data_IF_478200289000
#
_entry.id   IF_478200289000
#
_cell.length_a   1.000
_cell.length_b   1.000
_cell.length_c   1.000
_cell.angle_alpha   90.00
_cell.angle_beta   90.00
_cell.angle_gamma   90.00
#
_symmetry.space_group_name_H-M   'P 1'
#
loop_
_entity.id
_entity.type
_entity.pdbx_description
1 polymer ?
#
# COMPACT_ATOMS: atom_id res chain seq x y z
N UNK A 1 -14.15 12.08 15.83
CA UNK A 1 -13.46 13.10 14.67
C UNK A 1 -11.96 13.42 15.28
N UNK A 2 -11.61 13.85 16.60
CA UNK A 2 -10.03 14.31 16.56
C UNK A 2 -9.13 13.24 16.47
N UNK A 3 -9.52 11.84 17.44
CA UNK A 3 -8.63 10.64 17.39
C UNK A 3 -7.54 10.26 15.71
N UNK A 4 -8.98 10.71 14.77
CA UNK A 4 -9.20 9.68 13.29
C UNK A 4 -7.96 10.52 12.73
N UNK A 5 -8.22 12.21 12.83
CA UNK A 5 -7.18 12.76 11.85
C UNK A 5 -5.93 12.99 12.39
N UNK A 6 -5.74 12.80 14.13
CA UNK A 6 -4.33 12.28 14.09
C UNK A 6 -3.34 11.07 14.23
N UNK A 7 -4.59 10.01 13.98
CA UNK A 7 -3.94 8.56 13.47
C UNK A 7 -3.61 8.59 11.95
N UNK A 8 -4.63 9.73 11.27
CA UNK A 8 -4.17 9.85 9.69
C UNK A 8 -2.52 10.48 9.41
N UNK A 9 -2.40 11.71 10.73
CA UNK A 9 -0.98 12.27 10.50
C UNK A 9 -0.04 11.87 10.90
N UNK A 10 0.37 10.60 11.74
CA UNK A 10 0.94 10.02 11.89
C UNK A 10 1.35 8.75 11.28
N UNK A 11 0.56 8.03 10.69
CA UNK A 11 0.36 7.31 9.02
C UNK A 11 1.26 7.81 8.20
N UNK A 12 0.76 9.39 7.59
CA UNK A 12 1.10 9.85 6.85
C UNK A 12 2.91 10.43 6.85
N UNK A 13 2.78 10.99 7.97
CA UNK A 13 4.27 10.78 8.54
C UNK A 13 5.54 9.80 8.42
N UNK A 14 5.18 8.72 9.62
CA UNK A 14 6.11 7.82 8.82
C UNK A 14 6.15 7.16 7.59
N UNK A 15 4.53 7.34 6.75
CA UNK A 15 4.97 6.95 5.48
C UNK A 15 6.23 8.11 4.51
N UNK A 16 5.95 8.67 4.61
CA UNK A 16 6.81 10.27 3.78
C UNK A 16 8.31 10.00 4.23
N UNK A 17 8.44 9.12 5.27
CA UNK A 17 9.63 8.83 5.85
C UNK A 17 10.54 7.48 5.43
N UNK A 18 9.76 6.89 5.35
CA UNK A 18 9.78 5.04 4.35
C UNK A 18 9.73 5.23 2.97
N UNK A 19 8.85 6.03 2.77
CA UNK A 19 8.66 6.44 1.26
C UNK A 19 10.36 6.68 0.63
N UNK A 20 10.68 7.50 1.61
CA UNK A 20 11.77 8.46 0.84
C UNK A 20 13.16 7.35 0.72
N UNK A 21 13.38 6.16 1.27
CA UNK A 21 13.89 5.13 0.42
C UNK A 21 13.41 4.49 -0.90
N UNK A 22 12.14 4.35 -0.25
CA UNK A 22 11.32 3.42 -1.82
C UNK A 22 11.73 4.36 -2.81
N UNK A 23 11.67 6.05 -3.10
CA UNK A 23 12.03 6.71 -4.20
C UNK A 23 13.01 6.56 -4.41
N UNK A 24 14.74 6.27 -3.86
CA UNK A 24 15.35 6.47 -4.65
C UNK A 24 15.86 4.36 -5.19
N UNK A 25 15.30 3.91 -4.54
CA UNK A 25 15.05 2.51 -5.36
C UNK A 25 14.46 2.46 -6.45
N UNK A 26 13.27 3.15 -6.68
CA UNK A 26 12.25 3.09 -7.66
C UNK A 26 13.02 3.69 -9.13
N UNK A 27 13.81 5.34 -8.60
CA UNK A 27 14.48 6.44 -9.61
C UNK A 27 15.72 5.43 -10.18
N UNK A 28 16.64 4.54 -9.44
CA UNK A 28 17.27 3.66 -10.06
C UNK A 28 17.21 2.69 -10.89
N UNK A 29 15.84 2.19 -11.12
CA UNK A 29 15.32 0.74 -11.27
C UNK A 29 14.45 1.12 -12.68
N UNK A 30 14.03 2.94 -12.41
CA UNK A 30 13.25 3.63 -13.62
C UNK A 30 14.42 4.20 -14.07
N UNK A 31 15.43 4.81 -13.74
CA UNK A 31 16.34 5.02 -14.77
C UNK A 31 16.00 6.55 -15.06
N UNK A 32 16.10 7.25 -13.41
CA UNK A 32 16.25 8.69 -13.31
C UNK A 32 15.45 9.25 -12.24
N UNK A 33 15.42 10.17 -12.25
CA UNK A 33 14.30 11.20 -10.42
C UNK A 33 13.55 10.58 -10.90
N UNK A 34 12.67 10.81 -9.65
CA UNK A 34 11.39 10.30 -9.95
C UNK A 34 10.84 11.29 -8.74
N UNK A 35 9.70 12.44 -8.97
CA UNK A 35 8.89 13.50 -8.23
C UNK A 35 7.64 12.24 -7.11
N UNK A 36 7.81 12.52 -6.02
CA UNK A 36 6.84 11.43 -5.02
C UNK A 36 5.83 12.29 -4.48
N UNK A 37 4.61 13.02 -4.88
CA UNK A 37 3.59 13.32 -3.59
C UNK A 37 3.56 12.65 -1.98
N UNK A 38 4.12 13.61 -1.40
CA UNK A 38 3.12 12.92 0.37
C UNK A 38 1.83 12.26 -0.13
N UNK A 39 2.37 10.84 0.79
CA UNK A 39 1.24 10.32 0.72
C UNK A 39 0.28 10.07 1.32
N UNK A 40 -1.12 10.18 0.75
CA UNK A 40 -2.38 10.20 1.16
C UNK A 40 -3.12 8.98 2.03
N UNK A 41 -3.19 9.38 3.24
CA UNK A 41 -3.73 8.37 4.17
C UNK A 41 -5.37 8.33 4.65
N UNK A 42 -5.75 7.70 4.59
CA UNK A 42 -7.42 7.26 5.07
C UNK A 42 -7.66 6.19 5.74
N UNK A 43 -9.08 6.30 6.75
CA UNK A 43 -9.42 5.17 7.26
C UNK A 43 -10.38 5.19 6.96
N UNK A 44 -11.02 4.35 5.86
CA UNK A 44 -12.25 3.96 5.46
C UNK A 44 -13.24 2.33 6.43
N UNK A 45 -14.32 3.06 5.44
CA UNK A 45 -15.36 1.31 6.33
C UNK A 45 -15.05 0.49 5.12
N UNK A 46 -15.34 -0.99 5.95
CA UNK A 46 -15.31 -2.02 4.62
C UNK A 46 -16.35 -1.95 3.73
N UNK A 47 -17.63 -1.11 3.58
CA UNK A 47 -18.21 -0.95 2.64
C UNK A 47 -17.49 -0.41 1.87
N UNK A 48 -16.97 1.21 2.31
CA UNK A 48 -16.60 2.25 1.57
C UNK A 48 -15.35 1.53 0.76
N UNK A 49 -14.76 0.51 1.33
CA UNK A 49 -13.19 -0.03 0.94
C UNK A 49 -13.50 -0.98 -0.66
N UNK A 50 -14.66 -1.60 -0.20
CA UNK A 50 -15.14 -2.33 -1.58
C UNK A 50 -15.64 -1.81 -2.75
N UNK A 51 -16.35 -0.58 -2.35
CA UNK A 51 -16.88 0.36 -3.11
C UNK A 51 -16.10 0.93 -4.23
N UNK A 52 -14.69 1.37 -3.50
CA UNK A 52 -13.42 1.70 -4.01
C UNK A 52 -12.44 1.02 -5.04
N UNK A 53 -12.44 0.11 -4.49
CA UNK A 53 -11.78 -1.54 -5.08
C UNK A 53 -13.01 -1.69 -6.43
N UNK A 54 -14.01 -2.00 -6.45
CA UNK A 54 -15.17 -1.72 -7.33
C UNK A 54 -14.92 -0.88 -8.40
N UNK A 55 -15.22 0.51 -8.26
CA UNK A 55 -14.63 1.88 -8.94
C UNK A 55 -13.35 1.15 -9.62
N UNK A 56 -12.43 1.52 -8.97
CA UNK A 56 -10.72 1.38 -9.79
C UNK A 56 -10.84 0.12 -10.72
N UNK A 57 -11.86 -0.77 -10.11
CA UNK A 57 -11.39 -1.94 -11.18
C UNK A 57 -10.56 -2.94 -11.23
N UNK A 58 -10.52 -3.52 -10.21
CA UNK A 58 -9.83 -4.80 -9.33
C UNK A 58 -8.64 -5.72 -11.04
N UNK A 59 -9.61 -6.08 -11.74
CA UNK A 59 -9.31 -6.76 -12.96
C UNK A 59 -8.54 -6.15 -14.35
N UNK A 60 -8.66 -4.63 -14.05
CA UNK A 60 -8.34 -4.37 -15.41
C UNK A 60 -6.54 -3.41 -15.07
N UNK A 61 -6.56 -3.41 -13.79
CA UNK A 61 -4.91 -2.92 -13.44
C UNK A 61 -4.27 -4.57 -12.25
N UNK A 62 -3.09 -4.15 -12.09
CA UNK A 62 -2.12 -4.94 -11.26
C UNK A 62 -2.61 -4.97 -9.47
N UNK A 63 -3.07 -5.90 -9.01
CA UNK A 63 -3.57 -6.37 -7.87
C UNK A 63 -2.90 -7.39 -6.83
N UNK A 64 -2.26 -7.58 -5.59
CA UNK A 64 -1.72 -8.21 -5.52
C UNK A 64 -1.27 -8.50 -3.76
N UNK A 65 -2.05 -9.35 -3.00
CA UNK A 65 -2.13 -9.44 -1.48
C UNK A 65 -0.97 -10.32 -0.85
N UNK A 66 -0.96 -10.07 0.51
CA UNK A 66 -0.06 -10.47 1.49
C UNK A 66 -0.15 -10.56 3.17
N UNK A 67 -1.11 -12.20 3.28
CA UNK A 67 -1.16 -11.76 4.80
C UNK A 67 0.21 -11.78 5.50
N UNK A 68 -0.08 -10.66 6.53
CA UNK A 68 0.65 -10.06 7.73
C UNK A 68 1.04 -11.47 8.58
N UNK A 69 2.25 -12.25 9.00
CA UNK A 69 2.75 -13.28 9.28
C UNK A 69 3.66 -12.91 10.44
N UNK A 70 3.67 -11.85 11.12
CA UNK A 70 4.54 -11.27 12.19
C UNK A 70 4.39 -10.27 12.83
N UNK A 71 4.33 -9.93 13.72
CA UNK A 71 4.43 -8.53 14.10
C UNK A 71 2.52 -7.82 14.46
N UNK A 72 1.89 -8.33 13.46
CA UNK A 72 0.72 -7.77 13.61
C UNK A 72 -0.33 -9.14 12.44
N UNK A 73 -1.42 -8.98 12.55
CA UNK A 73 -2.17 -10.06 11.57
C UNK A 73 -3.46 -9.13 10.81
N UNK A 74 -3.49 -9.83 9.79
CA UNK A 74 -4.28 -9.14 8.58
C UNK A 74 -4.29 -9.34 7.47
N UNK A 75 -4.47 -8.67 5.72
CA UNK A 75 -4.00 -8.36 4.76
C UNK A 75 -3.59 -7.59 4.56
N UNK A 76 -3.03 -7.18 3.92
CA UNK A 76 -2.51 -6.30 3.06
C UNK A 76 -2.57 -6.04 1.49
N UNK A 77 -3.11 -5.46 0.71
CA UNK A 77 -3.24 -4.91 -0.60
C UNK A 77 -2.45 -3.85 -1.49
N UNK A 78 -2.02 -4.95 -2.45
CA UNK A 78 -0.85 -3.60 -3.04
C UNK A 78 -1.81 -3.33 -4.58
N UNK A 79 -2.64 -2.25 -5.24
CA UNK A 79 -3.18 -2.07 -6.30
C UNK A 79 -2.83 -0.81 -7.09
N UNK A 80 -2.45 -1.32 -8.33
CA UNK A 80 -2.00 -0.05 -9.54
C UNK A 80 -2.66 -0.39 -10.29
N UNK A 81 -3.38 1.11 -10.53
CA UNK A 81 -4.48 1.02 -11.57
C UNK A 81 -4.18 0.69 -12.75
N UNK A 82 -4.98 0.36 -13.77
CA UNK A 82 -4.98 -0.04 -15.50
C UNK A 82 -3.62 1.07 -15.92
N UNK A 83 -3.67 2.14 -15.85
CA UNK A 83 -3.09 3.15 -16.59
C UNK A 83 -1.27 3.15 -15.54
N UNK A 84 -1.80 3.54 -14.32
CA UNK A 84 -0.34 3.44 -13.64
C UNK A 84 0.59 1.86 -13.89
N UNK A 85 0.05 0.53 -14.11
CA UNK A 85 0.57 -0.77 -14.36
C UNK A 85 0.93 -0.54 -15.75
N UNK A 86 0.84 -0.21 -16.67
CA UNK A 86 1.06 -0.08 -17.80
C UNK A 86 2.07 0.82 -18.39
N UNK A 87 2.13 1.90 -17.87
CA UNK A 87 2.95 2.99 -17.67
C UNK A 87 4.28 2.46 -17.24
N UNK A 88 4.32 1.77 -15.68
CA UNK A 88 5.27 1.68 -14.84
C UNK A 88 6.13 0.36 -15.99
N UNK A 89 5.40 -0.65 -16.27
CA UNK A 89 5.82 -1.48 -17.52
C UNK A 89 6.49 -1.24 -19.00
N UNK A 90 6.03 0.01 -19.31
CA UNK A 90 6.57 0.72 -20.38
C UNK A 90 8.18 1.30 -20.18
N UNK A 91 7.92 1.92 -19.22
CA UNK A 91 9.28 2.71 -18.65
C UNK A 91 10.59 1.41 -18.35
N UNK A 92 10.16 0.57 -17.30
CA UNK A 92 11.00 -0.49 -17.45
C UNK A 92 11.36 -1.51 -18.21
N UNK A 93 10.71 -1.39 -19.09
CA UNK A 93 10.93 -2.35 -20.59
C UNK A 93 11.73 -1.04 -21.67
N UNK A 94 12.02 -0.23 -21.50
CA UNK A 94 12.34 1.13 -22.09
C UNK A 94 11.59 1.46 -23.09
N UNK A 95 10.42 1.18 -23.26
CA UNK A 95 9.50 1.70 -24.58
C UNK A 95 8.81 3.25 -24.07
N UNK A 96 8.00 3.85 -25.41
CA UNK A 96 7.96 5.05 -24.97
C UNK A 96 6.06 4.41 -24.35
N UNK A 97 6.08 6.30 -23.53
CA UNK A 97 4.64 5.82 -22.55
C UNK A 97 3.38 5.29 -23.48
N UNK A 98 2.57 4.60 -22.78
CA UNK A 98 1.42 4.45 -23.73
C UNK A 98 1.57 3.48 -24.58
N UNK A 99 3.10 3.19 -24.71
CA UNK A 99 2.74 1.94 -25.99
C UNK A 99 2.36 0.41 -25.67
N UNK A 100 2.18 0.26 -24.23
CA UNK A 100 1.99 -0.95 -23.61
C UNK A 100 0.40 -0.77 -23.28
N UNK A 101 -0.08 -1.55 -23.73
CA UNK A 101 -1.97 -1.97 -24.19
C UNK A 101 -2.23 -2.84 -22.87
N UNK A 102 -1.66 -4.07 -22.65
CA UNK A 102 -1.61 -5.02 -21.72
C UNK A 102 -1.07 -5.76 -21.14
N UNK A 103 -1.27 -5.78 -20.49
CA UNK A 103 0.17 -6.59 -18.40
C UNK A 103 -0.14 -7.81 -19.29
N UNK A 104 1.46 -8.62 -20.42
CA UNK A 104 1.68 -9.54 -20.17
C UNK A 104 2.31 -10.18 -18.77
N UNK A 105 2.58 -11.34 -19.19
CA UNK A 105 3.34 -12.02 -17.99
C UNK A 105 5.17 -11.42 -17.58
N UNK A 106 5.47 -10.60 -18.81
CA UNK A 106 6.58 -9.98 -18.31
C UNK A 106 6.56 -8.87 -17.63
N UNK A 107 5.15 -8.04 -18.05
CA UNK A 107 5.14 -6.75 -17.54
C UNK A 107 4.43 -6.65 -16.06
N UNK A 108 3.71 -8.21 -16.11
CA UNK A 108 3.37 -8.66 -14.66
C UNK A 108 4.18 -9.31 -13.93
N UNK A 109 6.17 -9.17 -14.22
CA UNK A 109 6.85 -9.43 -13.40
C UNK A 109 7.52 -8.18 -13.11
N UNK A 110 7.55 -7.15 -13.97
CA UNK A 110 8.33 -5.93 -14.47
C UNK A 110 7.61 -5.43 -13.25
N UNK A 111 6.21 -5.05 -12.92
CA UNK A 111 5.61 -4.09 -11.98
C UNK A 111 5.27 -4.70 -10.83
N UNK A 112 5.39 -6.14 -10.58
CA UNK A 112 5.81 -7.12 -9.21
C UNK A 112 7.15 -6.52 -8.53
N UNK A 113 7.97 -6.24 -9.34
CA UNK A 113 9.71 -5.55 -8.89
C UNK A 113 9.27 -4.35 -8.44
N UNK A 114 8.48 -3.75 -8.44
CA UNK A 114 8.17 -2.33 -7.98
C UNK A 114 7.65 -2.27 -7.18
N UNK A 115 6.55 -3.04 -7.04
CA UNK A 115 4.97 -3.61 -6.00
C UNK A 115 6.29 -3.89 -4.84
N UNK A 116 7.19 -5.01 -5.02
CA UNK A 116 8.19 -5.51 -3.87
C UNK A 116 9.05 -4.22 -3.15
N UNK A 117 9.22 -3.10 -4.32
CA UNK A 117 9.92 -1.92 -3.58
C UNK A 117 8.74 -1.17 -2.33
N UNK A 118 7.78 -0.67 -2.97
CA UNK A 118 6.64 -0.21 -2.41
C UNK A 118 6.02 -0.68 -1.09
N UNK A 119 5.89 -2.75 -1.29
CA UNK A 119 5.61 -3.16 -0.25
C UNK A 119 6.95 -3.28 0.94
N UNK A 120 7.62 -3.33 1.08
CA UNK A 120 9.31 -3.33 1.99
C UNK A 120 8.91 -1.94 2.29
N UNK A 121 9.01 -0.79 1.79
CA UNK A 121 8.48 0.36 2.06
C UNK A 121 7.35 0.80 3.48
N UNK A 122 6.33 -0.19 2.95
CA UNK A 122 5.18 -0.01 3.68
C UNK A 122 5.29 -1.35 5.14
N UNK A 123 5.85 -2.26 4.62
CA UNK A 123 6.45 -2.93 5.92
C UNK A 123 7.35 -2.71 6.96
N UNK A 124 8.38 -1.39 6.43
CA UNK A 124 9.43 -0.96 7.47
C UNK A 124 8.46 0.09 8.14
N UNK A 125 7.39 0.86 7.71
CA UNK A 125 6.73 1.89 8.15
C UNK A 125 5.65 0.84 9.05
N UNK A 126 5.04 0.05 8.77
CA UNK A 126 4.40 -1.07 9.93
C UNK A 126 5.35 -1.42 11.25
N UNK A 127 6.43 -2.08 10.84
CA UNK A 127 7.62 -2.36 11.92
C UNK A 127 8.02 -1.18 12.85
N UNK A 128 8.08 0.27 11.97
CA UNK A 128 8.33 1.03 12.79
C UNK A 128 7.55 1.44 13.88
N UNK A 129 6.45 1.81 13.30
CA UNK A 129 5.35 2.34 14.11
C UNK A 129 4.78 1.11 15.47
N UNK A 130 5.27 -0.23 15.16
CA UNK A 130 4.81 -0.92 16.02
C UNK A 130 5.96 -1.38 17.50
N UNK A 131 7.31 -1.03 16.70
CA UNK A 131 8.15 -1.09 17.60
C UNK A 131 9.04 -2.70 17.45
N UNK A 132 8.35 -3.53 16.53
CA UNK A 132 8.84 -4.86 16.10
C UNK A 132 8.87 -5.09 14.80
N UNK A 133 9.39 -6.13 14.25
CA UNK A 133 9.48 -6.65 13.54
C UNK A 133 7.87 -7.19 12.47
N UNK A 134 7.65 -6.48 11.30
CA UNK A 134 6.53 -7.11 10.52
C UNK A 134 6.77 -7.76 9.10
N UNK A 135 6.42 -9.45 9.20
CA UNK A 135 6.19 -10.14 7.76
C UNK A 135 5.08 -9.93 7.16
N UNK A 136 5.63 -10.34 6.11
CA UNK A 136 4.38 -10.40 4.75
C UNK A 136 4.73 -12.22 4.18
N UNK A 137 3.64 -12.69 3.93
CA UNK A 137 3.07 -13.97 2.99
C UNK A 137 4.25 -13.54 1.52
N UNK A 138 4.43 -15.12 0.73
CA UNK A 138 4.24 -14.46 -0.48
C UNK A 138 3.45 -13.88 -1.19
N UNK A 139 3.62 -13.22 -2.30
CA UNK A 139 2.60 -12.50 -3.02
C UNK A 139 1.25 -13.77 -3.50
N UNK A 140 -0.05 -13.17 -3.34
CA UNK A 140 -1.36 -14.13 -3.81
C UNK A 140 -2.10 -12.63 -4.93
N UNK A 141 -1.77 -12.87 -5.91
CA UNK A 141 -2.38 -12.24 -7.04
C UNK A 141 -3.77 -12.24 -6.91
N UNK A 142 -4.64 -11.34 -7.04
CA UNK A 142 -6.00 -10.98 -7.18
C UNK A 142 -6.09 -10.20 -8.85
N UNK A 143 -6.95 -11.55 -9.61
CA UNK A 143 -7.44 -11.10 -11.01
C UNK A 143 -8.96 -10.29 -10.68
N UNK A 144 -10.05 -10.27 -9.58
CA UNK A 144 -11.01 -9.79 -9.50
C UNK A 144 -11.69 -9.49 -8.14
N UNK A 145 -12.38 -8.76 -7.55
CA UNK A 145 -12.54 -8.14 -6.99
C UNK A 145 -13.50 -9.59 -6.02
N UNK A 146 -13.59 -10.60 -6.30
CA UNK A 146 -14.01 -12.02 -5.65
C UNK A 146 -12.69 -12.32 -5.01
N UNK A 147 -11.88 -12.86 -5.69
CA UNK A 147 -10.28 -12.76 -5.03
C UNK A 147 -10.05 -12.36 -3.83
N UNK A 148 -10.37 -10.92 -3.51
CA UNK A 148 -10.11 -10.04 -2.55
C UNK A 148 -11.41 -10.52 -1.51
N UNK A 149 -12.81 -10.62 -2.12
CA UNK A 149 -13.76 -10.63 -0.95
C UNK A 149 -13.93 -11.92 -0.11
N UNK A 150 -12.97 -12.94 -1.05
CA UNK A 150 -12.71 -14.64 -0.75
C UNK A 150 -11.88 -14.45 0.54
N UNK A 151 -10.96 -14.12 0.31
CA UNK A 151 -9.87 -13.31 1.67
C UNK A 151 -10.96 -12.76 2.92
N UNK A 152 -11.02 -11.84 1.98
CA UNK A 152 -12.01 -10.87 3.36
C UNK A 152 -12.68 -11.69 4.45
N UNK A 153 -13.58 -12.67 3.90
CA UNK A 153 -14.29 -13.76 4.30
C UNK A 153 -13.98 -14.74 4.99
N UNK A 154 -12.61 -14.53 5.43
CA UNK A 154 -11.90 -15.46 6.35
C UNK A 154 -12.48 -15.26 8.06
N UNK A 155 -12.54 -16.05 8.78
CA UNK A 155 -13.01 -15.93 10.33
C UNK A 155 -12.34 -14.53 11.49
N UNK A 156 -11.11 -14.61 10.54
CA UNK A 156 -9.93 -13.84 11.26
C UNK A 156 -10.16 -12.14 10.88
N UNK A 157 -10.89 -12.23 9.64
CA UNK A 157 -10.96 -10.55 8.85
C UNK A 157 -12.55 -10.07 8.66
N UNK A 158 -13.37 -11.40 8.81
CA UNK A 158 -14.70 -11.26 8.40
C UNK A 158 -15.48 -9.87 9.02
N UNK A 159 -14.96 -9.99 10.18
CA UNK A 159 -15.62 -8.42 11.28
C UNK A 159 -15.10 -7.56 11.24
N UNK A 160 -13.89 -7.47 10.66
CA UNK A 160 -13.27 -6.12 10.63
C UNK A 160 -14.20 -5.14 10.19
N UNK A 161 -13.52 -3.65 10.30
CA UNK A 161 -14.39 -2.46 9.74
C UNK A 161 -13.77 -1.33 9.14
N UNK A 162 -12.73 -1.60 10.05
CA UNK A 162 -11.63 -0.02 9.58
C UNK A 162 -10.58 -0.67 8.34
N UNK A 163 -10.48 -0.17 7.57
CA UNK A 163 -9.22 -0.46 6.42
C UNK A 163 -8.31 0.94 6.04
N UNK A 164 -7.07 0.64 6.55
CA UNK A 164 -6.27 1.99 6.61
C UNK A 164 -6.09 2.18 4.67
N UNK A 165 -6.17 3.13 4.10
CA UNK A 165 -5.61 3.22 2.76
C UNK A 165 -4.72 4.70 2.52
N UNK A 166 -3.79 3.52 1.95
CA UNK A 166 -2.13 4.72 1.75
C UNK A 166 -2.15 4.86 0.36
N UNK A 167 -2.60 6.31 -0.35
CA UNK A 167 -2.51 6.96 -1.87
C UNK A 167 -1.31 7.29 -2.37
N UNK A 168 -0.58 6.55 -2.86
CA UNK A 168 1.12 7.14 -2.97
C UNK A 168 0.84 7.43 -4.79
N UNK A 169 1.78 8.77 -4.89
CA UNK A 169 1.50 8.98 -6.86
C UNK A 169 3.05 9.92 -6.67
N UNK A 170 3.34 9.02 -7.93
CA UNK A 170 4.52 9.35 -8.09
C UNK A 170 4.75 9.91 -9.63
N UNK A 171 5.52 10.72 -10.30
CA UNK A 171 6.00 11.16 -11.32
C UNK A 171 7.16 10.95 -11.81
N UNK A 172 7.46 10.80 -13.14
CA UNK A 172 8.41 10.75 -13.79
C UNK A 172 8.57 11.55 -15.44
N UNK A 173 8.81 12.88 -15.28
CA UNK A 173 8.51 13.70 -16.40
C UNK A 173 7.12 13.62 -16.85
N UNK A 174 6.48 13.69 -17.43
CA UNK A 174 4.72 13.21 -17.94
C UNK A 174 4.12 12.22 -17.84
N UNK A 175 5.04 11.01 -16.81
CA UNK A 175 4.48 10.11 -16.75
C UNK A 175 3.88 9.92 -15.27
N UNK A 176 2.40 9.81 -15.42
CA UNK A 176 1.86 9.70 -14.00
C UNK A 176 1.76 8.68 -13.70
N UNK A 177 2.17 7.80 -12.34
CA UNK A 177 1.74 6.54 -11.61
C UNK A 177 1.17 6.32 -10.47
N UNK A 178 0.07 6.33 -10.11
CA UNK A 178 0.18 6.27 -8.87
C UNK A 178 -0.35 4.67 -8.65
N UNK A 179 -0.17 4.25 -7.28
CA UNK A 179 -0.87 2.91 -6.37
C UNK A 179 -1.34 2.96 -4.92
N UNK A 180 -1.91 2.52 -4.51
CA UNK A 180 -2.84 1.97 -3.51
C UNK A 180 -2.24 1.11 -2.51
N UNK A 181 -2.30 0.95 -1.24
CA UNK A 181 -1.67 0.14 -0.44
C UNK A 181 -2.97 0.39 0.59
N UNK A 182 -3.18 -1.03 0.77
CA UNK A 182 -4.86 -1.20 1.82
C UNK A 182 -4.27 -2.24 2.77
N UNK A 183 -4.55 -1.56 3.84
CA UNK A 183 -4.39 -2.74 5.53
C UNK A 183 -5.95 -2.79 5.87
N UNK A 184 -5.98 -4.31 6.12
CA UNK A 184 -7.12 -4.74 6.71
C UNK A 184 -6.76 -5.79 8.14
N UNK A 185 -6.22 -4.99 9.07
CA UNK A 185 -5.83 -5.32 10.51
C UNK A 185 -6.90 -6.17 10.64
N UNK A 186 -6.50 -7.26 11.54
CA UNK A 186 -7.72 -7.92 12.42
C UNK A 186 -7.95 -6.14 13.66
N UNK A 187 -9.14 -7.52 14.23
CA UNK A 187 -9.54 -5.94 15.35
C UNK A 187 -8.35 -6.18 16.63
N UNK A 188 -7.58 -7.00 16.94
CA UNK A 188 -6.47 -7.37 17.64
C UNK A 188 -5.21 -6.20 17.08
N UNK A 189 -4.81 -6.24 16.46
CA UNK A 189 -3.93 -5.46 15.08
C UNK A 189 -4.25 -4.18 14.89
N UNK A 190 -4.95 -3.90 14.81
CA UNK A 190 -5.86 -2.68 14.45
C UNK A 190 -5.40 -1.60 16.36
N UNK A 191 -6.13 -2.54 16.97
CA UNK A 191 -5.79 -2.25 18.38
C UNK A 191 -4.18 -1.82 18.92
N UNK A 192 -3.87 -2.85 18.38
CA UNK A 192 -2.34 -2.90 19.06
C UNK A 192 -1.63 -1.62 17.94
N UNK A 193 -2.10 -1.30 16.89
CA UNK A 193 -1.15 0.06 16.22
C UNK A 193 -1.77 1.16 16.84
N UNK A 194 -3.09 1.81 17.42
CA UNK A 194 -4.04 2.29 17.98
C UNK A 194 -2.92 2.75 19.51
N UNK A 195 -2.54 1.37 20.20
CA UNK A 195 -2.04 1.88 21.04
C UNK A 195 -0.41 2.19 21.32
N UNK A 196 0.06 1.21 20.21
CA UNK A 196 1.56 2.01 20.27
C UNK A 196 1.46 3.53 19.85
N UNK A 197 0.85 3.97 18.98
CA UNK A 197 0.76 4.92 18.14
C UNK A 197 0.61 6.22 19.69
N UNK A 198 -0.65 5.81 20.90
CA UNK A 198 -0.86 6.62 21.42
C UNK A 198 0.08 6.98 22.66
N UNK A 199 0.59 5.69 22.55
CA UNK A 199 2.35 6.07 23.42
C UNK A 199 2.81 6.54 23.09
N UNK A 200 3.54 6.96 21.71
CA UNK A 200 4.41 7.80 21.09
C UNK A 200 4.04 9.70 21.28
N UNK A 201 3.10 9.47 21.39
CA UNK A 201 2.32 10.69 21.87
C UNK A 201 2.40 11.26 23.08
N UNK A 202 2.91 10.26 24.36
CA UNK A 202 2.88 10.67 25.76
C UNK A 202 4.01 10.41 25.85
N UNK A 203 4.49 10.14 25.36
CA UNK A 203 6.33 10.11 25.53
C UNK A 203 7.19 11.31 24.98
N UNK A 204 6.45 11.85 24.01
CA UNK A 204 6.95 13.32 23.68
C UNK A 204 6.42 14.56 24.55
N UNK A 205 5.52 14.18 24.80
CA UNK A 205 4.46 15.35 26.00
C UNK A 205 5.34 15.01 27.08
N UNK A 206 6.03 14.07 27.67
CA UNK A 206 6.94 14.08 29.06
C UNK A 206 8.12 14.41 29.07
N UNK A 207 8.69 14.90 27.82
CA UNK A 207 10.33 14.98 27.67
C UNK A 207 10.44 17.02 27.19
N UNK A 208 9.22 17.59 27.67
CA UNK A 208 9.58 18.67 27.59
C UNK A 208 9.42 19.46 28.69
#
# INVERSE_FOLDING_TARGET
MKKSEWYKDIFREASNIAMSHAITALSQMIGGPIEMEPPEVDIVSRVEFLKILAERGVSKGFTVMFDITEGLSGLTILQFPKHSALNITAVLMGMEPGSVTELDEMGKSAIMEVGNILISAYTDILSNLIGESVSLSPPKPAESLYDIEKELSRPDLRTVTSIIVFRSKFQKSDIGVESYFYIVPTPESFTKLVKKLENQVKGEAGNQ
#
